data_IF_870017957875
#
_entry.id   IF_870017957875
#
_cell.length_a   1.000
_cell.length_b   1.000
_cell.length_c   1.000
_cell.angle_alpha   90.00
_cell.angle_beta   90.00
_cell.angle_gamma   90.00
#
_symmetry.space_group_name_H-M   'P 1'
#
loop_
_entity.id
_entity.type
_entity.pdbx_description
1 polymer ?
#
# COMPACT_ATOMS: atom_id res chain seq x y z
N UNK A 1 22.98 -0.69 -13.71
CA UNK A 1 21.91 0.14 -13.18
C UNK A 1 21.60 0.09 -11.40
N UNK A 2 22.58 0.41 -10.51
CA UNK A 2 21.96 0.27 -9.53
C UNK A 2 20.60 1.11 -8.96
N UNK A 3 19.98 0.58 -9.09
CA UNK A 3 18.20 0.85 -8.23
C UNK A 3 18.94 1.28 -6.60
N UNK A 4 18.88 2.42 -6.21
CA UNK A 4 19.03 2.89 -5.25
C UNK A 4 17.85 2.83 -4.42
N UNK A 5 17.59 1.91 -3.89
CA UNK A 5 16.97 1.66 -3.27
C UNK A 5 16.57 2.26 -2.09
N UNK A 6 16.08 3.74 -1.44
CA UNK A 6 16.14 4.13 -0.42
C UNK A 6 15.08 3.51 0.62
N UNK A 7 15.94 2.69 1.21
CA UNK A 7 15.21 2.50 3.00
C UNK A 7 14.76 3.79 3.22
N UNK A 8 13.92 4.08 4.02
CA UNK A 8 13.56 4.76 5.11
C UNK A 8 14.13 4.50 6.47
N UNK A 9 15.48 4.81 6.82
CA UNK A 9 16.23 5.01 7.84
C UNK A 9 15.56 5.51 8.81
N UNK A 10 14.63 6.24 9.00
CA UNK A 10 13.90 7.31 9.94
C UNK A 10 12.45 7.36 9.41
N UNK A 11 11.55 7.31 10.20
CA UNK A 11 10.09 7.61 10.37
C UNK A 11 9.66 9.08 9.94
N UNK A 12 8.94 9.19 9.04
CA UNK A 12 9.09 10.77 8.92
C UNK A 12 7.95 11.46 9.71
N UNK A 13 7.18 10.42 10.59
CA UNK A 13 6.02 10.78 11.49
C UNK A 13 6.00 10.99 12.90
N UNK A 14 7.48 10.14 13.13
CA UNK A 14 7.63 9.75 14.54
C UNK A 14 9.46 9.99 14.91
N UNK A 15 10.17 10.59 13.91
CA UNK A 15 11.36 9.87 14.12
C UNK A 15 12.11 8.93 14.18
N UNK A 16 11.43 7.72 14.21
CA UNK A 16 12.25 6.45 15.19
C UNK A 16 12.81 5.99 13.95
N UNK A 17 13.64 5.22 14.70
CA UNK A 17 14.55 4.11 13.67
C UNK A 17 13.99 2.93 13.31
N UNK A 18 12.98 2.70 14.36
CA UNK A 18 11.97 1.52 14.06
C UNK A 18 11.73 0.77 12.73
N UNK A 19 12.04 0.92 11.52
CA UNK A 19 11.40 0.94 10.16
C UNK A 19 12.12 -0.33 9.79
N UNK A 20 10.89 -1.20 9.68
CA UNK A 20 11.14 -1.94 9.11
C UNK A 20 10.01 -3.14 7.54
N UNK A 21 11.13 -3.41 6.46
CA UNK A 21 10.86 -3.41 5.30
C UNK A 21 9.55 -5.09 5.14
N UNK A 22 7.98 -4.81 5.72
CA UNK A 22 7.33 -6.19 5.66
C UNK A 22 6.24 -6.55 4.65
N UNK A 23 6.15 -7.72 4.41
CA UNK A 23 4.96 -8.13 3.27
C UNK A 23 3.85 -8.37 4.19
N UNK A 24 2.81 -7.82 4.14
CA UNK A 24 1.10 -8.01 4.34
C UNK A 24 0.56 -7.92 3.88
N UNK A 25 -1.00 -8.95 4.38
CA UNK A 25 -1.78 -8.36 3.36
C UNK A 25 -2.83 -7.33 3.57
N UNK A 26 -3.16 -6.15 2.96
CA UNK A 26 -3.92 -5.20 3.13
C UNK A 26 -5.48 -5.35 2.82
N UNK A 27 -6.33 -5.23 4.15
CA UNK A 27 -7.37 -4.70 3.59
C UNK A 27 -7.99 -4.19 3.70
N UNK A 28 -9.00 -3.04 2.79
CA UNK A 28 -10.05 -2.14 2.78
C UNK A 28 -11.15 -2.50 2.59
N UNK A 29 -11.85 -1.26 2.93
CA UNK A 29 -13.77 -1.20 2.29
C UNK A 29 -13.72 -0.28 1.40
N UNK A 30 -14.50 -0.98 0.32
CA UNK A 30 -14.70 0.42 -1.14
C UNK A 30 -16.02 -0.46 -1.43
N UNK A 31 -17.28 0.31 -1.50
CA UNK A 31 -18.58 -0.15 -2.05
C UNK A 31 -19.22 -0.92 -0.81
N UNK A 32 -18.79 -0.94 0.43
CA UNK A 32 -19.21 -1.95 1.55
C UNK A 32 -18.79 -3.16 1.79
N UNK A 33 -18.00 -3.29 0.41
CA UNK A 33 -17.16 -4.81 0.10
C UNK A 33 -15.59 -4.80 1.00
N UNK A 34 -15.44 -5.56 1.65
CA UNK A 34 -14.06 -5.80 2.24
C UNK A 34 -13.38 -6.63 1.15
N UNK A 35 -11.87 -5.68 0.88
CA UNK A 35 -11.12 -6.23 -0.48
C UNK A 35 -10.15 -6.61 0.37
N UNK A 36 -9.71 -7.41 0.24
CA UNK A 36 -8.24 -8.14 0.55
C UNK A 36 -7.11 -7.76 -0.36
N UNK A 37 -6.02 -7.13 -0.52
CA UNK A 37 -4.68 -6.89 -1.51
C UNK A 37 -3.44 -8.25 -0.70
N UNK A 38 -3.45 -9.46 -1.22
CA UNK A 38 -2.93 -9.96 -0.57
C UNK A 38 -0.91 -9.68 -0.98
N UNK A 39 -0.22 -9.69 -0.08
CA UNK A 39 1.35 -9.36 0.15
C UNK A 39 1.81 -8.71 -0.41
N UNK A 40 1.05 -7.49 -0.23
CA UNK A 40 2.02 -5.92 -0.34
C UNK A 40 3.03 -5.56 0.23
N UNK A 41 4.18 -5.45 -0.76
CA UNK A 41 5.34 -5.11 0.14
C UNK A 41 5.37 -3.41 0.54
N UNK A 42 5.70 -3.39 1.59
CA UNK A 42 5.47 -1.81 2.36
C UNK A 42 7.10 -1.86 3.44
N UNK A 43 7.27 -0.53 3.86
CA UNK A 43 7.58 -0.19 5.04
C UNK A 43 7.32 0.31 5.85
N UNK A 44 7.09 -0.18 7.42
CA UNK A 44 6.19 -0.50 8.26
C UNK A 44 7.49 0.23 9.51
N UNK A 45 6.74 1.55 10.25
CA UNK A 45 7.27 1.76 11.63
C UNK A 45 6.84 1.10 12.62
N UNK A 46 7.69 0.44 13.48
CA UNK A 46 7.20 -0.31 14.66
C UNK A 46 6.79 0.37 15.63
N UNK A 47 7.33 1.88 15.71
CA UNK A 47 7.17 2.38 16.84
C UNK A 47 5.18 3.40 17.07
N UNK A 48 5.16 3.88 15.81
CA UNK A 48 3.98 4.61 15.59
C UNK A 48 3.07 3.83 14.73
N UNK A 49 2.81 2.93 14.28
CA UNK A 49 2.20 1.96 13.06
C UNK A 49 1.87 2.40 11.71
N UNK A 50 3.11 3.55 11.52
CA UNK A 50 2.90 4.47 10.29
C UNK A 50 3.73 3.51 9.12
N UNK A 51 2.71 3.51 7.75
CA UNK A 51 3.28 2.58 6.89
C UNK A 51 3.62 3.31 5.39
N UNK A 52 4.73 3.17 4.88
CA UNK A 52 4.82 3.48 3.57
C UNK A 52 5.09 3.02 2.42
N UNK A 53 4.40 3.23 1.25
CA UNK A 53 4.35 2.43 -0.28
C UNK A 53 5.33 3.43 -1.10
N UNK A 54 6.25 2.18 -1.04
CA UNK A 54 6.47 2.27 -2.70
C UNK A 54 6.19 2.42 -3.87
N UNK A 55 7.06 2.14 -4.69
CA UNK A 55 6.67 1.79 -6.13
C UNK A 55 6.43 0.53 -6.69
N UNK A 56 6.89 -0.59 -5.96
CA UNK A 56 6.57 -1.96 -5.72
C UNK A 56 5.43 -2.35 -5.42
N UNK A 57 5.13 -1.70 -3.87
CA UNK A 57 3.77 -1.43 -3.33
C UNK A 57 2.34 -1.27 -4.41
N UNK A 58 2.56 -0.28 -5.21
CA UNK A 58 1.67 0.35 -6.34
C UNK A 58 1.37 -0.92 -7.67
N UNK A 59 2.69 -1.60 -8.09
CA UNK A 59 2.91 -2.78 -8.60
C UNK A 59 1.30 -3.65 -8.47
N UNK A 60 1.48 -3.95 -7.12
CA UNK A 60 0.80 -4.99 -6.44
C UNK A 60 -0.46 -4.32 -6.03
N UNK A 61 -0.67 -2.99 -5.55
CA UNK A 61 -1.75 -1.99 -5.13
C UNK A 61 -2.86 -1.70 -6.53
N UNK A 62 -2.34 -1.34 -7.60
CA UNK A 62 -3.08 -0.64 -8.36
C UNK A 62 -3.90 -1.21 -9.73
N UNK A 63 -3.55 -2.92 -9.78
CA UNK A 63 -4.02 -3.75 -10.35
C UNK A 63 -4.87 -4.47 -9.81
N UNK A 64 -5.06 -4.68 -8.33
CA UNK A 64 -6.17 -4.93 -7.45
C UNK A 64 -7.47 -3.59 -7.21
N UNK A 65 -6.83 -2.27 -7.68
CA UNK A 65 -7.93 -1.13 -7.51
C UNK A 65 -8.45 -1.01 -8.65
N UNK A 66 -7.87 -1.29 -9.89
CA UNK A 66 -8.69 -1.56 -11.16
C UNK A 66 -9.78 -2.53 -11.47
N UNK A 67 -9.20 -3.96 -11.15
CA UNK A 67 -10.08 -5.01 -10.75
C UNK A 67 -11.13 -4.29 -10.29
N UNK A 68 -11.39 -4.03 -9.23
CA UNK A 68 -12.41 -3.86 -8.43
C UNK A 68 -12.93 -2.44 -8.22
N UNK A 69 -12.66 -1.43 -9.73
CA UNK A 69 -13.00 -0.06 -10.11
C UNK A 69 -14.35 -0.60 -10.64
N UNK A 70 -15.47 -0.16 -10.17
CA UNK A 70 -16.77 -0.37 -10.27
C UNK A 70 -16.67 0.10 -11.37
N UNK A 71 -17.60 -0.19 -12.70
CA UNK A 71 -18.02 0.04 -14.31
C UNK A 71 -19.07 0.40 -13.53
N UNK A 72 -18.64 1.79 -13.89
CA UNK A 72 -20.07 3.49 -13.61
C UNK A 72 -21.07 2.35 -14.53
N UNK A 73 -22.14 2.28 -14.20
CA UNK A 73 -23.44 1.82 -14.84
C UNK A 73 -23.45 2.69 -15.97
N UNK A 74 -23.79 2.65 -17.14
CA UNK A 74 -23.62 3.60 -18.15
C UNK A 74 -25.38 4.56 -17.62
N UNK A 75 -25.16 5.73 -16.94
CA UNK A 75 -26.48 6.37 -16.93
C UNK A 75 -27.29 6.42 -18.62
N UNK A 76 -28.26 5.67 -18.88
CA UNK A 76 -28.95 6.02 -19.86
C UNK A 76 -29.84 7.01 -19.32
N UNK A 77 -29.69 8.06 -19.92
CA UNK A 77 -30.49 9.56 -20.50
C UNK A 77 -30.60 9.71 -21.42
#
# INVERSE_FOLDING_TARGET
MLTNRKHLTQCLSCDSPKIKYVIEDRAYIKDGKKIVIPKVPHEKCFSCGERFFGPESYEVIEPYQEKHRCKKRKAVI
#
